data_IF_855465901513
#
_entry.id   IF_855465901513
#
_cell.length_a   1.000
_cell.length_b   1.000
_cell.length_c   1.000
_cell.angle_alpha   90.00
_cell.angle_beta   90.00
_cell.angle_gamma   90.00
#
_symmetry.space_group_name_H-M   'P 1'
#
loop_
_entity.id
_entity.type
_entity.pdbx_description
1 polymer ?
#
# COMPACT_ATOMS: atom_id res chain seq x y z
N UNK A 1 -26.53 -14.12 -33.17
CA UNK A 1 -25.35 -12.92 -31.65
C UNK A 1 -24.74 -13.72 -31.08
N UNK A 2 -23.65 -12.73 -30.85
CA UNK A 2 -22.38 -12.84 -29.81
C UNK A 2 -22.81 -13.01 -28.81
N UNK A 3 -22.84 -14.12 -27.94
CA UNK A 3 -22.72 -14.58 -26.46
C UNK A 3 -22.41 -13.66 -25.82
N UNK A 4 -22.42 -13.45 -24.74
CA UNK A 4 -21.79 -12.23 -23.61
C UNK A 4 -22.14 -10.97 -23.37
N UNK A 5 -22.99 -10.41 -24.11
CA UNK A 5 -23.86 -9.15 -23.03
C UNK A 5 -25.04 -9.82 -22.91
N UNK A 6 -24.78 -10.12 -21.15
CA UNK A 6 -26.33 -10.40 -20.77
C UNK A 6 -26.72 -8.78 -20.70
N UNK A 7 -27.90 -8.39 -21.67
CA UNK A 7 -28.82 -6.99 -21.70
C UNK A 7 -29.08 -6.47 -20.40
N UNK A 8 -28.41 -5.60 -19.92
CA UNK A 8 -28.85 -5.05 -18.93
C UNK A 8 -30.17 -4.65 -19.07
N UNK A 9 -31.22 -5.35 -18.30
CA UNK A 9 -32.69 -5.63 -18.45
C UNK A 9 -33.10 -3.59 -17.99
N UNK A 10 -32.63 -3.52 -16.87
CA UNK A 10 -32.64 -1.64 -16.71
C UNK A 10 -32.08 -0.94 -17.44
N UNK A 11 -30.71 -1.16 -18.48
CA UNK A 11 -30.77 -0.15 -19.24
C UNK A 11 -31.83 0.06 -20.43
N UNK A 12 -32.04 -1.40 -20.78
CA UNK A 12 -32.98 -1.54 -21.92
C UNK A 12 -34.30 -0.81 -21.38
N UNK A 13 -35.20 -0.93 -20.63
CA UNK A 13 -36.08 -0.14 -19.55
C UNK A 13 -35.89 1.07 -19.80
N UNK A 14 -34.97 1.67 -19.92
CA UNK A 14 -34.79 3.35 -19.42
C UNK A 14 -34.32 3.91 -20.89
N UNK A 15 -34.09 3.05 -21.83
CA UNK A 15 -34.06 3.42 -23.41
C UNK A 15 -35.12 3.45 -24.30
N UNK A 16 -36.03 2.34 -23.73
CA UNK A 16 -37.10 1.69 -24.65
C UNK A 16 -38.27 3.44 -24.86
N UNK A 17 -38.61 3.94 -24.13
CA UNK A 17 -39.07 5.12 -24.13
C UNK A 17 -38.72 6.01 -25.70
N UNK A 18 -37.36 6.25 -25.51
CA UNK A 18 -36.84 6.72 -26.58
C UNK A 18 -36.80 6.13 -27.55
N UNK A 19 -36.75 5.22 -27.96
CA UNK A 19 -36.66 4.81 -29.15
C UNK A 19 -37.88 4.08 -29.85
N UNK A 20 -39.29 4.35 -29.24
CA UNK A 20 -40.24 4.29 -29.25
C UNK A 20 -40.55 5.69 -29.69
N UNK A 21 -40.65 6.89 -28.90
CA UNK A 21 -40.40 8.36 -29.65
C UNK A 21 -39.77 7.98 -30.57
N UNK A 22 -38.47 7.87 -31.13
CA UNK A 22 -37.42 7.93 -32.65
C UNK A 22 -38.31 7.26 -33.37
N UNK A 23 -40.01 6.08 -33.36
CA UNK A 23 -40.13 5.56 -34.21
C UNK A 23 -38.68 4.19 -34.91
N UNK A 24 -37.80 3.72 -33.91
CA UNK A 24 -37.27 2.78 -34.30
C UNK A 24 -37.79 1.63 -34.75
N UNK A 25 -38.14 0.70 -35.49
CA UNK A 25 -38.39 -0.89 -35.78
C UNK A 25 -37.31 -1.56 -34.65
N UNK A 26 -37.94 -2.81 -34.67
CA UNK A 26 -37.15 -3.89 -34.05
C UNK A 26 -35.52 -3.70 -34.10
N UNK A 27 -35.44 -4.07 -35.86
CA UNK A 27 -33.90 -4.15 -36.01
C UNK A 27 -33.00 -3.09 -36.27
N UNK A 28 -34.01 -1.82 -36.34
CA UNK A 28 -32.86 -0.75 -35.96
C UNK A 28 -32.53 -0.48 -34.06
N UNK A 29 -33.67 -0.71 -33.70
CA UNK A 29 -32.96 -0.81 -31.91
C UNK A 29 -32.17 -2.17 -31.65
N UNK A 30 -32.23 -3.24 -32.31
CA UNK A 30 -31.14 -4.12 -31.93
C UNK A 30 -30.02 -3.69 -32.70
N UNK A 31 -29.66 -3.41 -34.18
CA UNK A 31 -28.45 -2.81 -34.18
C UNK A 31 -27.95 -1.72 -33.21
N UNK A 32 -28.62 -0.99 -32.78
CA UNK A 32 -27.82 0.13 -32.28
C UNK A 32 -27.82 -0.35 -30.99
N UNK A 33 -28.32 -1.28 -30.23
CA UNK A 33 -27.99 -1.84 -28.82
C UNK A 33 -26.41 -3.20 -29.03
N UNK A 34 -27.10 -3.29 -30.00
CA UNK A 34 -25.81 -4.50 -30.20
C UNK A 34 -24.58 -3.14 -30.54
N UNK A 35 -24.58 -2.53 -31.39
CA UNK A 35 -23.73 -1.20 -31.09
C UNK A 35 -22.99 -0.75 -30.04
N UNK A 36 -23.97 -0.24 -29.26
CA UNK A 36 -23.73 0.16 -27.94
C UNK A 36 -22.76 -1.24 -27.07
N UNK A 37 -23.11 -2.24 -27.05
CA UNK A 37 -22.64 -3.14 -26.25
C UNK A 37 -21.56 -3.42 -26.78
N UNK A 38 -21.20 -3.48 -28.45
CA UNK A 38 -19.86 -3.92 -28.64
C UNK A 38 -18.67 -2.74 -28.25
N UNK A 39 -19.66 -1.51 -28.89
CA UNK A 39 -18.19 -0.23 -28.41
C UNK A 39 -18.47 0.33 -27.25
N UNK A 40 -19.39 0.35 -26.71
CA UNK A 40 -19.75 1.72 -25.54
C UNK A 40 -19.65 0.53 -24.41
N UNK A 41 -19.86 0.00 -24.10
CA UNK A 41 -19.81 -0.88 -22.72
C UNK A 41 -18.23 -1.02 -22.72
N UNK A 42 -17.46 -1.42 -23.33
CA UNK A 42 -16.22 -1.81 -23.13
C UNK A 42 -15.38 -0.91 -22.76
N UNK A 43 -16.17 0.61 -23.47
CA UNK A 43 -15.09 1.91 -22.91
C UNK A 43 -15.76 2.40 -21.77
N UNK A 44 -16.77 2.05 -20.91
CA UNK A 44 -17.20 2.43 -20.35
C UNK A 44 -16.33 1.56 -18.94
N UNK A 45 -16.34 0.50 -18.78
CA UNK A 45 -15.44 -0.41 -18.02
C UNK A 45 -14.22 0.23 -18.19
N UNK A 46 -13.28 0.32 -19.41
CA UNK A 46 -11.87 0.99 -19.45
C UNK A 46 -11.88 2.04 -18.34
N UNK A 47 -13.02 3.25 -19.11
CA UNK A 47 -12.95 4.22 -17.82
C UNK A 47 -13.17 4.14 -16.51
N UNK A 48 -14.24 3.44 -16.02
CA UNK A 48 -14.30 3.06 -14.82
C UNK A 48 -13.26 2.37 -13.93
N UNK A 49 -12.22 1.45 -14.66
CA UNK A 49 -10.82 0.82 -14.56
C UNK A 49 -9.99 1.91 -14.45
N UNK A 50 -10.00 2.38 -15.13
CA UNK A 50 -9.16 4.02 -14.71
C UNK A 50 -9.54 4.94 -13.97
N UNK A 51 -10.15 5.23 -13.74
CA UNK A 51 -10.95 6.15 -12.62
C UNK A 51 -10.26 5.60 -11.24
N UNK A 52 -10.88 4.29 -10.76
CA UNK A 52 -9.81 3.46 -10.04
C UNK A 52 -8.77 3.18 -9.77
N UNK A 53 -8.19 3.82 -10.64
CA UNK A 53 -6.28 3.70 -10.64
C UNK A 53 -5.80 5.22 -10.48
N UNK A 54 -6.57 5.58 -10.90
CA UNK A 54 -6.28 7.45 -10.66
C UNK A 54 -6.97 7.44 -9.12
N UNK A 55 -7.79 7.33 -8.71
CA UNK A 55 -8.36 7.10 -6.97
C UNK A 55 -7.17 6.48 -5.99
N UNK A 56 -7.35 5.52 -7.18
CA UNK A 56 -5.82 4.75 -5.65
C UNK A 56 -4.33 5.42 -5.65
N UNK A 57 -4.13 6.05 -6.94
CA UNK A 57 -2.84 7.14 -6.97
C UNK A 57 -3.09 8.15 -6.10
N UNK A 58 -4.14 8.52 -5.97
CA UNK A 58 -4.57 10.12 -5.27
C UNK A 58 -4.53 9.33 -3.68
N UNK A 59 -5.04 8.29 -3.56
CA UNK A 59 -5.17 7.90 -1.88
C UNK A 59 -3.60 7.86 -1.68
N UNK A 60 -2.80 7.23 -2.40
CA UNK A 60 -1.69 6.75 -2.52
C UNK A 60 -0.83 7.94 -1.55
N UNK A 61 -1.40 9.15 -2.97
CA UNK A 61 -0.22 10.37 -2.93
C UNK A 61 -0.98 11.19 -1.47
N UNK A 62 -2.00 10.97 -1.16
CA UNK A 62 -2.34 11.60 0.22
C UNK A 62 -1.64 10.57 1.49
N UNK A 63 -1.70 9.47 1.87
CA UNK A 63 -0.94 8.70 2.39
C UNK A 63 0.42 9.12 2.24
N UNK A 64 1.07 9.34 1.77
CA UNK A 64 2.69 9.84 2.10
C UNK A 64 2.55 11.06 2.09
N UNK A 65 1.84 12.34 1.84
CA UNK A 65 1.40 13.60 2.44
C UNK A 65 1.29 13.50 3.93
N UNK A 66 0.60 12.53 4.45
CA UNK A 66 -0.26 12.60 5.28
C UNK A 66 1.45 12.30 6.94
N UNK A 67 1.84 11.16 5.81
CA UNK A 67 3.07 10.36 6.39
C UNK A 67 4.23 11.23 6.87
N UNK A 68 4.56 12.44 5.82
CA UNK A 68 5.38 13.34 6.02
C UNK A 68 5.31 14.35 6.98
N UNK A 69 3.87 14.74 6.68
CA UNK A 69 3.38 15.75 8.01
C UNK A 69 3.16 14.92 9.35
N UNK A 70 2.96 13.82 9.87
CA UNK A 70 3.20 13.11 10.96
C UNK A 70 4.06 13.56 11.81
N UNK A 71 3.66 14.30 13.45
CA UNK A 71 4.84 14.75 14.10
C UNK A 71 5.05 13.67 14.85
N UNK A 72 5.06 12.33 14.35
CA UNK A 72 5.71 11.22 15.54
C UNK A 72 6.67 10.45 14.90
N UNK A 73 6.06 10.29 13.30
CA UNK A 73 7.39 9.39 12.68
C UNK A 73 7.72 10.05 11.43
N UNK A 74 7.08 11.41 10.95
CA UNK A 74 6.79 12.17 9.88
C UNK A 74 8.40 13.09 9.82
N UNK A 75 8.28 13.92 9.14
CA UNK A 75 9.46 15.07 8.70
C UNK A 75 10.78 14.66 9.03
N UNK A 76 11.74 15.05 10.12
CA UNK A 76 12.75 15.31 10.72
C UNK A 76 13.03 13.23 11.07
N UNK A 77 12.14 12.84 11.85
CA UNK A 77 12.20 11.49 12.82
C UNK A 77 11.45 10.41 11.48
N UNK A 78 11.21 10.47 10.01
CA UNK A 78 10.91 9.61 8.96
C UNK A 78 12.16 8.65 9.05
N UNK A 79 13.58 8.96 8.45
CA UNK A 79 14.12 8.18 8.21
C UNK A 79 14.64 7.54 9.70
N UNK A 80 14.74 7.70 10.53
CA UNK A 80 14.57 7.26 11.82
C UNK A 80 13.42 5.72 11.93
N UNK A 81 12.15 6.58 11.60
CA UNK A 81 11.19 5.73 12.08
C UNK A 81 10.87 4.11 11.06
N UNK A 82 11.53 4.53 9.47
CA UNK A 82 12.16 3.85 8.82
C UNK A 82 13.37 2.92 9.31
N UNK A 83 14.20 3.22 8.84
CA UNK A 83 15.11 2.28 9.71
C UNK A 83 14.88 1.47 10.83
N UNK A 84 13.88 2.08 11.68
CA UNK A 84 13.41 1.10 13.11
C UNK A 84 12.59 0.13 12.29
N UNK A 85 11.49 0.26 11.50
CA UNK A 85 10.45 -0.25 10.78
C UNK A 85 11.24 -1.22 9.63
N UNK A 86 12.49 -1.02 8.96
CA UNK A 86 12.58 -2.36 8.60
C UNK A 86 13.54 -3.10 9.06
N UNK A 87 14.31 -2.83 10.38
CA UNK A 87 14.65 -3.63 11.70
C UNK A 87 13.15 -4.51 12.08
N UNK A 88 12.50 -4.19 11.89
CA UNK A 88 11.20 -4.69 12.49
C UNK A 88 10.35 -6.00 11.75
N UNK A 89 10.46 -5.67 10.35
CA UNK A 89 10.23 -6.23 9.25
C UNK A 89 11.64 -7.36 8.47
N UNK A 90 12.85 -6.92 9.29
CA UNK A 90 13.85 -8.39 9.20
C UNK A 90 13.74 -9.09 10.17
N UNK A 91 13.50 -8.80 11.01
CA UNK A 91 12.90 -9.83 12.25
C UNK A 91 11.90 -10.72 12.04
N UNK A 92 10.90 -9.97 11.55
CA UNK A 92 9.74 -10.97 11.57
C UNK A 92 9.65 -11.58 10.14
N UNK A 93 10.10 -11.05 8.95
CA UNK A 93 10.53 -11.88 7.17
C UNK A 93 12.27 -12.39 7.59
N UNK A 94 12.96 -13.49 8.30
CA UNK A 94 13.90 -13.57 7.84
C UNK A 94 14.40 -13.57 6.29
N UNK A 95 13.48 -14.66 5.92
CA UNK A 95 13.93 -15.00 4.41
C UNK A 95 13.69 -13.11 3.32
N UNK A 96 15.22 -13.27 2.43
CA UNK A 96 14.79 -12.24 1.80
C UNK A 96 13.82 -11.98 0.73
N UNK A 97 13.90 -12.91 0.35
CA UNK A 97 12.89 -13.39 -1.06
C UNK A 97 11.29 -12.89 -0.90
N UNK A 98 10.41 -12.90 0.68
CA UNK A 98 9.31 -12.74 1.34
C UNK A 98 9.56 -11.39 1.71
N UNK A 99 10.76 -10.76 2.17
CA UNK A 99 10.76 -9.46 2.63
C UNK A 99 10.72 -8.65 1.24
N UNK A 100 11.18 -8.76 0.20
CA UNK A 100 11.55 -8.23 -1.42
C UNK A 100 9.56 -8.14 -1.96
N UNK A 101 8.98 -9.56 -1.56
CA UNK A 101 7.52 -9.32 -1.99
C UNK A 101 6.97 -8.49 -0.78
N UNK A 102 6.65 -8.65 0.56
CA UNK A 102 6.01 -7.10 1.20
C UNK A 102 6.33 -5.88 1.04
N UNK A 103 7.80 -5.95 0.49
CA UNK A 103 8.30 -4.24 -0.05
C UNK A 103 7.10 -4.16 -1.35
N UNK A 104 7.36 -4.72 -2.00
CA UNK A 104 6.63 -4.73 -3.45
C UNK A 104 5.23 -4.42 -3.33
N UNK A 105 4.31 -5.48 -2.62
CA UNK A 105 3.10 -5.43 -2.04
C UNK A 105 2.84 -4.07 -1.29
N UNK A 106 3.72 -3.50 -0.24
CA UNK A 106 3.48 -2.30 0.50
C UNK A 106 3.71 -0.98 -0.55
N UNK A 107 4.66 -1.18 -1.76
CA UNK A 107 4.87 -0.12 -2.63
C UNK A 107 3.32 -0.09 -3.79
N UNK A 108 3.01 -1.47 -3.99
CA UNK A 108 1.49 -1.35 -4.89
C UNK A 108 0.35 -0.15 -4.38
N UNK A 109 0.08 -1.37 -3.26
CA UNK A 109 -0.97 -0.93 -1.97
C UNK A 109 -0.88 0.04 -1.58
N UNK A 110 0.27 1.41 -1.61
CA UNK A 110 0.41 2.17 -1.05
C UNK A 110 0.91 2.14 0.32
N UNK A 111 0.84 1.29 0.92
CA UNK A 111 0.69 1.26 2.48
C UNK A 111 1.33 1.61 3.41
N UNK A 112 2.61 1.44 2.02
CA UNK A 112 4.36 2.04 3.09
C UNK A 112 4.37 3.19 3.02
N UNK A 113 3.62 3.80 2.84
CA UNK A 113 3.26 5.71 2.81
C UNK A 113 2.45 5.64 4.13
N UNK A 114 1.43 4.65 4.95
CA UNK A 114 0.72 5.05 5.97
C UNK A 114 1.50 5.48 7.04
N UNK A 115 0.94 6.31 7.70
CA UNK A 115 1.47 6.81 9.15
C UNK A 115 1.22 5.48 10.34
N UNK A 116 -0.11 5.08 10.48
CA UNK A 116 -0.30 4.04 11.26
C UNK A 116 0.42 2.82 11.12
N UNK A 117 1.23 2.55 10.17
CA UNK A 117 1.48 1.17 9.81
C UNK A 117 3.09 1.95 10.36
N UNK A 118 3.43 2.66 9.93
CA UNK A 118 5.15 2.97 9.73
C UNK A 118 5.29 3.14 11.96
N UNK A 119 4.06 3.85 12.17
CA UNK A 119 4.34 3.81 13.58
C UNK A 119 3.86 2.69 14.58
N UNK A 120 3.45 1.67 13.87
CA UNK A 120 3.49 0.16 14.68
C UNK A 120 4.76 -0.27 14.55
N UNK A 121 5.16 -0.44 13.20
CA UNK A 121 6.57 -1.25 12.39
C UNK A 121 8.00 -0.62 13.59
N UNK A 122 7.41 1.32 13.25
CA UNK A 122 8.65 1.68 14.34
C UNK A 122 8.84 1.18 15.44
N UNK A 123 7.72 1.41 16.28
CA UNK A 123 7.13 1.11 17.72
C UNK A 123 7.90 -0.33 17.80
N UNK A 124 7.60 -1.22 16.75
CA UNK A 124 8.16 -2.57 17.35
C UNK A 124 9.72 -2.51 16.95
N UNK A 125 10.22 -2.05 16.19
CA UNK A 125 11.71 -2.01 15.69
C UNK A 125 12.38 -1.06 16.94
N UNK A 126 11.95 -0.24 17.76
CA UNK A 126 12.41 0.52 18.73
C UNK A 126 12.32 -0.61 19.87
N UNK A 127 10.93 -1.10 19.88
CA UNK A 127 11.50 -1.94 21.50
C UNK A 127 12.30 -3.09 21.00
N UNK A 128 12.53 -3.54 20.28
CA UNK A 128 13.82 -4.90 19.58
C UNK A 128 15.19 -3.91 20.01
N UNK A 129 15.37 -2.91 19.66
CA UNK A 129 16.40 -1.67 19.69
C UNK A 129 17.37 -1.49 21.06
N UNK A 130 16.05 -1.45 21.82
CA UNK A 130 16.18 -1.10 23.30
C UNK A 130 16.33 -2.34 23.87
N UNK A 131 15.89 -3.45 23.73
CA UNK A 131 15.87 -4.90 24.48
C UNK A 131 17.45 -5.12 23.97
N UNK A 132 17.89 -5.09 22.97
CA UNK A 132 19.42 -5.18 22.50
C UNK A 132 20.35 -4.11 23.27
N UNK A 133 20.10 -3.40 23.36
CA UNK A 133 21.27 -2.62 24.19
C UNK A 133 21.89 -3.38 25.65
N UNK A 134 22.95 -4.02 25.67
CA UNK A 134 23.39 -4.28 27.54
C UNK A 134 22.92 -2.85 28.24
N UNK A 135 22.49 -3.53 29.42
CA UNK A 135 22.56 -2.61 30.43
C UNK A 135 24.22 -2.13 30.40
N UNK A 136 24.19 -1.33 29.83
CA UNK A 136 26.27 -0.42 30.79
C UNK A 136 26.15 -0.42 31.79
N UNK A 137 26.73 -1.41 32.46
CA UNK A 137 27.31 -1.33 33.59
C UNK A 137 27.13 -1.72 34.98
N UNK A 138 27.23 -3.43 35.52
CA UNK A 138 27.09 -3.68 36.33
C UNK A 138 27.73 -4.94 36.33
N UNK A 139 28.68 -5.13 36.20
CA UNK A 139 30.16 -6.24 36.73
C UNK A 139 31.01 -6.58 35.79
N UNK A 140 32.37 -5.35 36.13
CA UNK A 140 33.35 -5.45 35.70
C UNK A 140 34.40 -4.24 36.49
N UNK A 141 34.77 -4.61 37.50
CA UNK A 141 35.41 -3.54 38.63
C UNK A 141 36.77 -3.02 37.50
N UNK A 142 36.45 -1.66 38.10
CA UNK A 142 37.88 -1.07 37.20
C UNK A 142 39.42 -1.42 37.57
N UNK A 143 39.07 -1.84 36.31
CA UNK A 143 41.13 -2.38 36.47
C UNK A 143 41.79 -0.89 36.58
N UNK A 144 42.40 -0.50 37.34
CA UNK A 144 43.40 0.10 37.72
C UNK A 144 44.46 0.55 36.38
N UNK A 145 44.78 1.76 36.01
CA UNK A 145 45.99 1.64 34.69
C UNK A 145 47.26 0.74 35.44
N UNK A 146 47.21 0.46 36.54
CA UNK A 146 48.54 -0.38 36.92
C UNK A 146 48.12 -1.95 36.43
N UNK A 147 46.92 -2.12 36.45
CA UNK A 147 46.41 -3.60 36.75
C UNK A 147 46.89 -3.85 35.34
N UNK A 148 46.54 -2.79 34.06
CA UNK A 148 46.39 -3.05 32.15
C UNK A 148 47.89 -3.17 32.24
N UNK A 149 48.72 -2.30 32.41
CA UNK A 149 50.03 -1.87 32.38
C UNK A 149 51.05 -3.44 32.98
N UNK A 150 51.00 -3.36 34.08
CA UNK A 150 52.31 -4.44 34.62
C UNK A 150 51.64 -6.30 34.06
N UNK A 151 50.28 -6.60 34.20
CA UNK A 151 50.06 -7.74 33.90
C UNK A 151 49.82 -8.75 35.16
N UNK A 152 48.85 -9.53 35.45
CA UNK A 152 48.63 -10.66 36.67
C UNK A 152 49.88 -11.07 36.93
N UNK A 153 50.13 -11.10 37.44
CA UNK A 153 51.44 -11.95 38.27
C UNK A 153 50.54 -12.72 39.16
N UNK A 154 50.59 -13.89 38.90
CA UNK A 154 50.22 -14.78 40.49
C UNK A 154 48.60 -15.51 40.04
#
# INVERSE_FOLDING_TARGET
MPEGVEFDTEGFEAVEPVLRELNLDNDQAGKLMGAYAEKIVPMIESRAAKQMDDAAKELSADLAKNLHADPEVGGAKLKEAQAYSAKAIAAALPDATLRAEFSQFLNESGLGNHPLLTRVLNTAGRAMSEASTPAGGAGGGEKTAAEVFYGRKG
#
